data_IF_883068074309
#
_entry.id   IF_883068074309
#
_cell.length_a   1.000
_cell.length_b   1.000
_cell.length_c   1.000
_cell.angle_alpha   90.00
_cell.angle_beta   90.00
_cell.angle_gamma   90.00
#
_symmetry.space_group_name_H-M   'P 1'
#
loop_
_entity.id
_entity.type
_entity.pdbx_description
1 polymer ?
#
# COMPACT_ATOMS: atom_id res chain seq x y z
N UNK A 1 19.77 22.64 29.08
CA UNK A 1 18.39 23.60 29.37
C UNK A 1 17.86 23.49 28.13
N UNK A 2 16.82 22.53 27.71
CA UNK A 2 16.42 22.44 26.28
C UNK A 2 15.22 23.03 26.54
N UNK A 3 14.99 23.95 25.02
CA UNK A 3 13.98 24.08 24.52
C UNK A 3 13.24 23.66 24.12
N UNK A 4 12.00 22.98 25.32
CA UNK A 4 10.85 22.51 24.32
C UNK A 4 10.03 23.39 23.85
N UNK A 5 10.07 23.06 22.55
CA UNK A 5 9.53 23.91 21.26
C UNK A 5 7.86 23.39 21.07
N UNK A 6 7.64 24.33 21.71
CA UNK A 6 5.92 24.87 21.75
C UNK A 6 5.15 24.39 20.89
N UNK A 7 4.55 23.28 20.53
CA UNK A 7 3.59 22.40 19.64
C UNK A 7 2.49 23.31 19.23
N UNK A 8 1.84 24.59 18.87
CA UNK A 8 1.28 24.81 18.29
C UNK A 8 0.23 24.02 17.56
N UNK A 9 -1.25 23.61 17.89
CA UNK A 9 -1.72 22.59 17.61
C UNK A 9 -2.17 24.00 16.37
N UNK A 10 -2.09 23.72 15.41
CA UNK A 10 -2.51 23.85 13.99
C UNK A 10 -3.72 23.94 13.90
N UNK A 11 -4.90 25.12 14.10
CA UNK A 11 -6.25 24.21 14.17
C UNK A 11 -6.58 23.17 12.87
N UNK A 12 -7.68 22.03 13.26
CA UNK A 12 -8.06 21.18 12.55
C UNK A 12 -8.43 21.88 11.33
N UNK A 13 -7.96 21.51 10.04
CA UNK A 13 -8.16 22.18 8.81
C UNK A 13 -9.67 22.45 8.41
N UNK A 14 -10.53 23.67 8.72
CA UNK A 14 -11.48 23.64 9.01
C UNK A 14 -11.72 23.86 7.26
N UNK A 15 -12.59 22.79 6.80
CA UNK A 15 -13.61 22.75 6.04
C UNK A 15 -14.50 24.17 5.66
N UNK A 16 -14.02 24.58 4.43
CA UNK A 16 -14.78 26.05 4.50
C UNK A 16 -16.36 24.98 3.44
N UNK A 17 -17.76 24.84 4.23
CA UNK A 17 -18.62 24.63 3.57
C UNK A 17 -19.24 23.93 3.28
N UNK A 18 -20.37 23.33 4.00
CA UNK A 18 -21.30 22.01 3.93
C UNK A 18 -21.19 20.67 4.35
N UNK A 19 -21.81 20.61 4.64
CA UNK A 19 -21.71 19.25 5.75
C UNK A 19 -20.96 17.94 5.73
N UNK A 20 -20.58 17.54 7.41
CA UNK A 20 -19.40 16.49 7.23
C UNK A 20 -19.80 14.98 7.06
N UNK A 21 -20.06 14.85 6.03
CA UNK A 21 -20.70 13.23 5.43
C UNK A 21 -20.18 12.54 5.74
N UNK A 22 -18.47 12.26 5.91
CA UNK A 22 -17.34 11.94 6.02
C UNK A 22 -16.15 11.97 6.53
N UNK A 23 -16.28 12.75 7.57
CA UNK A 23 -14.64 13.29 8.29
C UNK A 23 -14.28 11.75 8.94
N UNK A 24 -12.92 11.42 7.88
CA UNK A 24 -11.83 10.36 8.67
C UNK A 24 -11.47 9.74 7.26
N UNK A 25 -9.74 10.33 7.93
CA UNK A 25 -9.05 9.50 7.31
C UNK A 25 -8.89 8.12 7.20
N UNK A 26 -8.85 6.98 6.17
CA UNK A 26 -8.96 5.72 5.92
C UNK A 26 -7.85 4.97 5.59
N UNK A 27 -6.69 5.59 5.51
CA UNK A 27 -5.04 5.45 5.15
C UNK A 27 -4.25 6.43 4.90
N UNK A 28 -2.59 6.22 5.75
CA UNK A 28 -1.83 6.86 5.37
C UNK A 28 -0.73 6.10 5.44
N UNK A 29 0.43 6.65 4.56
CA UNK A 29 1.50 6.24 4.36
C UNK A 29 2.32 7.53 4.15
N UNK A 30 3.78 6.72 4.73
CA UNK A 30 5.14 7.53 4.35
C UNK A 30 6.04 7.44 4.02
N UNK A 31 6.82 8.32 2.72
CA UNK A 31 7.47 7.98 1.92
C UNK A 31 9.14 8.17 2.78
N UNK A 32 10.04 6.85 3.14
CA UNK A 32 11.14 7.01 3.60
C UNK A 32 11.93 7.66 3.38
N UNK A 33 12.67 8.74 3.64
CA UNK A 33 13.47 9.70 2.88
C UNK A 33 13.39 10.61 2.57
N UNK A 34 12.29 11.04 2.23
CA UNK A 34 11.69 12.28 1.45
C UNK A 34 10.48 13.11 1.83
N UNK A 35 10.44 12.97 2.92
CA UNK A 35 9.47 13.48 4.38
C UNK A 35 7.95 13.92 3.26
N UNK A 36 7.69 13.13 3.14
CA UNK A 36 6.40 13.04 2.03
C UNK A 36 5.88 11.87 2.83
N UNK A 37 4.09 12.68 3.00
CA UNK A 37 3.56 12.03 3.46
C UNK A 37 1.94 11.84 2.47
N UNK A 38 1.47 10.49 2.44
CA UNK A 38 -0.13 10.38 1.72
C UNK A 38 -1.13 9.95 2.50
N UNK A 39 -2.58 10.59 2.44
CA UNK A 39 -3.27 10.05 3.37
C UNK A 39 -4.72 10.03 2.15
N UNK A 40 -5.20 9.00 2.45
CA UNK A 40 -6.62 8.80 1.94
C UNK A 40 -7.69 9.47 3.00
N UNK A 41 -8.25 10.79 2.21
CA UNK A 41 -9.63 11.13 2.84
C UNK A 41 -10.43 10.81 2.80
N UNK A 42 -11.60 10.97 3.70
CA UNK A 42 -12.84 9.87 3.79
C UNK A 42 -14.15 10.30 2.34
N UNK A 43 -13.44 11.30 1.91
CA UNK A 43 -14.45 11.82 0.05
C UNK A 43 -13.65 10.89 -0.65
N UNK A 44 -12.39 9.99 -0.16
CA UNK A 44 -12.00 8.77 -1.56
C UNK A 44 -10.84 9.44 -2.02
N UNK A 45 -10.41 10.80 -1.62
CA UNK A 45 -9.23 11.31 -2.92
C UNK A 45 -8.00 11.07 -1.67
N UNK A 46 -6.84 10.98 -2.74
CA UNK A 46 -5.42 11.17 -1.53
C UNK A 46 -5.09 12.49 -2.04
N UNK A 47 -4.76 12.70 -0.80
CA UNK A 47 -4.13 14.06 -0.29
C UNK A 47 -2.28 13.33 -0.33
N UNK A 48 -1.38 14.69 -0.78
CA UNK A 48 0.39 14.48 -0.93
C UNK A 48 0.98 15.15 -0.29
N UNK A 49 1.53 15.75 0.73
CA UNK A 49 2.33 17.03 0.94
C UNK A 49 3.59 16.43 1.81
N UNK A 50 4.64 17.70 1.91
CA UNK A 50 5.60 17.53 2.86
C UNK A 50 5.21 17.69 4.44
N UNK A 51 5.63 16.63 4.79
CA UNK A 51 5.46 16.81 6.55
C UNK A 51 5.87 17.96 7.32
N UNK A 52 6.68 18.74 6.83
CA UNK A 52 7.23 20.10 7.40
C UNK A 52 6.34 21.24 6.58
N UNK A 53 5.11 21.19 5.61
CA UNK A 53 4.79 22.02 4.73
C UNK A 53 3.32 21.35 4.36
N UNK A 54 2.41 20.99 5.65
CA UNK A 54 1.37 20.20 5.65
C UNK A 54 0.07 20.81 4.09
N UNK A 55 0.27 21.84 4.48
CA UNK A 55 -0.62 23.56 3.85
C UNK A 55 -0.46 23.13 2.37
N UNK A 56 0.55 23.24 1.70
CA UNK A 56 1.32 23.08 0.41
C UNK A 56 0.94 21.46 -0.40
N UNK A 57 -0.39 20.99 -0.28
CA UNK A 57 -0.86 19.77 -0.58
C UNK A 57 -1.21 19.63 -2.10
N UNK A 58 -0.90 18.67 -2.70
CA UNK A 58 -1.73 18.14 -4.06
C UNK A 58 -2.95 17.08 -3.78
N UNK A 59 -4.17 17.26 -4.80
CA UNK A 59 -4.75 16.01 -4.68
C UNK A 59 -4.96 15.64 -5.58
N UNK A 60 -4.31 14.34 -5.63
CA UNK A 60 -4.26 13.16 -6.43
C UNK A 60 -6.15 12.47 -6.61
N UNK A 61 -6.62 12.73 -7.94
CA UNK A 61 -8.19 12.50 -8.21
C UNK A 61 -8.19 10.94 -8.72
N UNK A 62 -8.81 10.07 -7.82
CA UNK A 62 -9.27 8.69 -8.18
C UNK A 62 -10.66 9.11 -9.25
N UNK A 63 -11.09 8.08 -10.86
CA UNK A 63 -11.86 7.98 -11.72
C UNK A 63 -13.41 8.84 -10.80
N UNK A 64 -14.26 8.77 -10.92
CA UNK A 64 -15.90 9.16 -10.42
C UNK A 64 -16.14 7.74 -10.15
N UNK A 65 -16.87 7.71 -8.84
CA UNK A 65 -17.32 6.86 -8.03
C UNK A 65 -16.58 5.48 -7.55
N UNK A 66 -14.95 5.96 -7.80
CA UNK A 66 -14.24 5.06 -7.23
C UNK A 66 -13.49 5.65 -6.27
N UNK A 67 -13.78 5.57 -4.87
CA UNK A 67 -12.78 5.94 -3.95
C UNK A 67 -11.27 5.33 -3.50
N UNK A 68 -10.26 6.23 -3.00
CA UNK A 68 -9.05 5.32 -2.80
C UNK A 68 -9.44 4.38 -1.50
N UNK A 69 -9.13 3.16 -1.22
CA UNK A 69 -8.95 2.73 -0.32
C UNK A 69 -7.38 2.18 0.59
N UNK A 70 -6.44 1.87 -0.37
CA UNK A 70 -5.04 1.72 0.03
C UNK A 70 -3.94 2.50 -1.20
N UNK A 71 -3.52 3.20 -0.22
CA UNK A 71 -1.93 3.44 -0.80
C UNK A 71 -0.56 3.45 0.00
N UNK A 72 0.08 3.20 -1.02
CA UNK A 72 1.18 2.66 -0.42
C UNK A 72 2.29 3.41 -1.57
N UNK A 73 3.78 4.00 -0.54
CA UNK A 73 4.92 4.27 -1.39
C UNK A 73 5.58 3.54 -1.89
N UNK A 74 6.21 3.30 -3.47
CA UNK A 74 7.09 2.90 -4.28
C UNK A 74 8.73 2.84 -3.21
N UNK A 75 9.29 1.68 -2.28
CA UNK A 75 10.53 1.57 -1.66
C UNK A 75 11.34 2.78 -2.03
N UNK A 76 12.16 3.55 -1.17
CA UNK A 76 12.81 4.17 -1.07
C UNK A 76 14.14 3.61 -2.22
N UNK A 77 15.02 4.93 -2.88
CA UNK A 77 15.69 4.45 -4.06
C UNK A 77 15.37 4.21 -5.05
N UNK A 78 13.63 4.21 -5.56
CA UNK A 78 12.71 4.52 -6.27
C UNK A 78 13.53 5.57 -7.06
N UNK A 79 13.71 6.57 -7.90
CA UNK A 79 13.83 7.71 -8.80
C UNK A 79 12.72 7.59 -9.89
N UNK A 80 12.06 8.38 -10.51
CA UNK A 80 11.23 9.27 -9.02
C UNK A 80 10.18 8.77 -8.34
N UNK A 81 10.15 9.13 -7.37
CA UNK A 81 9.09 8.98 -6.16
C UNK A 81 7.66 8.89 -6.90
N UNK A 82 7.32 7.76 -6.34
CA UNK A 82 5.99 6.89 -6.85
C UNK A 82 5.16 6.35 -5.65
N UNK A 83 3.89 6.83 -6.36
CA UNK A 83 2.54 6.10 -4.91
C UNK A 83 1.90 5.64 -6.09
N UNK A 84 1.70 4.18 -5.32
CA UNK A 84 0.38 3.47 -5.78
C UNK A 84 -0.97 3.75 -5.05
N UNK A 85 -1.95 3.88 -5.50
CA UNK A 85 -3.45 3.91 -5.56
C UNK A 85 -4.61 3.01 -5.77
N UNK A 86 -4.85 1.92 -4.59
CA UNK A 86 -5.72 1.21 -5.16
C UNK A 86 -7.31 1.91 -4.78
N UNK A 87 -8.17 2.08 -6.05
CA UNK A 87 -9.58 1.93 -5.31
C UNK A 87 -10.81 0.87 -5.50
N UNK A 88 -11.91 1.22 -5.03
CA UNK A 88 -13.18 0.45 -4.94
C UNK A 88 -13.83 -0.33 -5.65
N UNK A 89 -13.13 0.36 -7.47
CA UNK A 89 -13.49 -0.53 -8.48
C UNK A 89 -12.48 -1.29 -8.41
N UNK A 90 -11.17 -1.51 -8.04
CA UNK A 90 -10.08 -2.51 -8.27
C UNK A 90 -9.26 -1.89 -9.03
N UNK A 91 -9.45 -0.74 -9.54
CA UNK A 91 -8.01 -0.24 -9.94
C UNK A 91 -6.69 0.40 -9.10
N UNK A 92 -5.64 -0.23 -9.83
CA UNK A 92 -4.52 0.10 -9.23
C UNK A 92 -3.93 1.12 -9.93
N UNK A 93 -3.84 2.44 -9.63
CA UNK A 93 -2.82 3.87 -10.28
C UNK A 93 -2.03 3.77 -9.62
N UNK A 94 -0.58 4.12 -11.05
CA UNK A 94 0.70 4.60 -10.27
C UNK A 94 0.85 5.96 -10.83
N UNK A 95 1.11 6.57 -9.22
CA UNK A 95 1.76 8.33 -9.72
C UNK A 95 3.28 8.16 -9.29
N UNK A 96 3.81 9.16 -10.26
CA UNK A 96 4.99 9.48 -10.12
C UNK A 96 5.35 10.74 -9.99
N UNK A 97 5.86 11.41 -9.17
CA UNK A 97 6.66 12.66 -9.11
C UNK A 97 7.19 13.12 -10.63
N UNK A 98 6.54 14.34 -10.97
CA UNK A 98 7.29 15.33 -11.93
C UNK A 98 8.16 16.22 -11.09
N UNK A 99 8.33 16.77 -10.15
CA UNK A 99 9.10 17.35 -9.24
C UNK A 99 8.33 16.91 -7.69
N UNK A 100 8.60 16.79 -7.03
CA UNK A 100 8.70 16.36 -5.53
C UNK A 100 8.71 17.54 -4.66
N UNK A 101 9.22 18.42 -5.00
CA UNK A 101 10.04 19.25 -3.80
C UNK A 101 8.85 20.34 -4.16
N UNK A 102 7.91 20.88 -5.42
CA UNK A 102 6.31 21.68 -5.51
C UNK A 102 5.14 20.33 -5.58
N UNK A 103 5.24 19.06 -5.21
CA UNK A 103 4.64 18.21 -5.04
C UNK A 103 3.64 17.73 -6.06
N UNK A 104 4.26 17.86 -7.84
CA UNK A 104 3.82 17.95 -8.98
C UNK A 104 4.05 16.41 -9.26
N UNK A 105 2.80 15.92 -9.46
CA UNK A 105 2.35 14.07 -10.15
C UNK A 105 1.91 13.69 -11.32
N UNK A 106 2.29 13.18 -11.78
CA UNK A 106 1.35 12.41 -12.87
C UNK A 106 1.33 10.72 -13.02
N UNK A 107 0.45 9.95 -13.70
CA UNK A 107 -0.52 8.95 -13.41
C UNK A 107 0.90 8.41 -14.90
N UNK A 108 1.24 7.49 -14.30
CA UNK A 108 2.35 6.59 -15.29
C UNK A 108 1.82 5.26 -15.87
N UNK A 109 0.88 4.87 -15.09
CA UNK A 109 0.15 3.51 -15.58
C UNK A 109 -0.67 2.93 -14.63
N UNK A 110 -1.67 1.93 -14.51
CA UNK A 110 -3.06 1.41 -14.45
C UNK A 110 -2.96 0.43 -14.34
N UNK A 111 -3.29 -0.29 -13.43
CA UNK A 111 -4.03 -1.64 -13.91
C UNK A 111 -5.31 -1.69 -13.25
N UNK A 112 -6.23 -2.84 -13.31
CA UNK A 112 -7.30 -3.24 -13.53
C UNK A 112 -7.47 -4.47 -13.01
N UNK A 113 -7.63 -4.82 -11.43
CA UNK A 113 -7.87 -6.27 -10.89
C UNK A 113 -9.75 -6.23 -10.46
N UNK A 114 -10.39 -7.08 -10.32
CA UNK A 114 -11.03 -7.73 -10.07
C UNK A 114 -11.25 -8.96 -9.42
N UNK A 115 -11.54 -9.38 -8.44
CA UNK A 115 -12.76 -8.31 -7.69
C UNK A 115 -11.57 -7.18 -6.70
N UNK A 116 -12.83 -6.54 -5.59
CA UNK A 116 -11.50 -5.29 -5.00
C UNK A 116 -10.53 -6.21 -4.32
N UNK A 117 -8.92 -4.92 -4.35
CA UNK A 117 -8.12 -4.88 -3.60
C UNK A 117 -8.50 -4.82 -2.17
N UNK A 118 -7.85 -6.11 -1.13
CA UNK A 118 -7.66 -6.17 0.16
C UNK A 118 -6.28 -5.51 0.55
N UNK A 119 -4.99 -5.80 0.13
CA UNK A 119 -3.96 -4.96 0.62
C UNK A 119 -3.05 -5.10 -0.49
N UNK A 120 -1.88 -3.96 -0.75
CA UNK A 120 -1.00 -4.54 -1.90
C UNK A 120 0.15 -4.06 -1.43
N UNK A 121 1.53 -4.50 -1.36
CA UNK A 121 2.82 -4.50 -1.22
C UNK A 121 3.87 -4.12 -1.90
N UNK A 122 4.92 -4.03 -1.78
CA UNK A 122 6.11 -4.11 -2.26
C UNK A 122 7.26 -5.37 -1.64
N UNK A 123 8.18 -5.36 -2.35
CA UNK A 123 9.56 -6.35 -2.04
C UNK A 123 10.28 -4.63 -1.75
N UNK A 124 11.34 -4.47 -0.85
CA UNK A 124 11.92 -3.83 -0.36
C UNK A 124 12.95 -2.75 -1.36
N UNK A 125 13.29 -3.71 -2.39
CA UNK A 125 14.29 -3.32 -3.93
C UNK A 125 13.41 -2.73 -4.89
N UNK A 126 12.07 -2.76 -4.97
CA UNK A 126 11.12 -2.57 -5.42
C UNK A 126 10.74 -3.02 -6.80
N UNK A 127 10.89 -4.26 -6.94
CA UNK A 127 11.26 -5.01 -8.36
C UNK A 127 10.27 -5.90 -8.32
N UNK A 128 9.52 -6.46 -7.22
CA UNK A 128 7.82 -6.83 -7.26
C UNK A 128 7.24 -6.21 -6.54
N UNK A 129 5.18 -5.93 -7.01
CA UNK A 129 4.38 -5.78 -6.47
C UNK A 129 3.31 -7.05 -5.95
N UNK A 130 2.72 -6.92 -5.26
CA UNK A 130 1.61 -8.21 -4.81
C UNK A 130 0.71 -7.17 -4.53
N UNK A 131 -0.69 -7.65 -4.96
CA UNK A 131 -2.23 -7.19 -4.28
C UNK A 131 -2.76 -8.32 -3.62
N UNK A 132 -3.49 -8.62 -3.08
CA UNK A 132 -4.82 -9.47 -2.59
C UNK A 132 -5.78 -9.13 -2.60
N UNK A 133 -6.33 -9.86 -3.14
CA UNK A 133 -7.90 -10.02 -3.82
C UNK A 133 -9.00 -10.46 -2.63
N UNK A 134 -10.29 -10.20 -2.71
CA UNK A 134 -11.18 -10.02 -1.69
C UNK A 134 -11.95 -11.40 -1.90
N UNK A 135 -11.77 -12.44 -2.78
CA UNK A 135 -11.93 -13.20 -2.89
C UNK A 135 -11.11 -14.51 -3.37
N UNK A 136 -9.72 -14.03 -2.32
CA UNK A 136 -8.51 -14.96 -1.76
C UNK A 136 -7.41 -15.00 -2.60
N UNK A 137 -7.53 -14.18 -4.13
CA UNK A 137 -6.45 -14.57 -5.37
C UNK A 137 -5.20 -13.55 -4.48
N UNK A 138 -4.05 -14.14 -4.43
CA UNK A 138 -2.72 -13.01 -4.53
C UNK A 138 -2.74 -12.63 -5.93
N UNK A 139 -1.83 -11.85 -6.39
CA UNK A 139 -1.59 -11.32 -7.78
C UNK A 139 -0.08 -10.92 -7.19
N UNK A 140 0.74 -11.03 -8.25
CA UNK A 140 2.27 -10.44 -8.60
C UNK A 140 2.55 -10.33 -9.83
N UNK A 141 3.42 -8.97 -9.67
CA UNK A 141 4.02 -8.58 -10.61
C UNK A 141 5.86 -8.13 -10.99
N UNK A 142 6.64 -8.09 -11.68
CA UNK A 142 7.56 -7.86 -11.79
C UNK A 142 7.40 -6.36 -12.59
N UNK A 143 7.71 -5.54 -11.77
CA UNK A 143 8.28 -4.28 -11.60
C UNK A 143 9.39 -3.34 -12.63
N UNK A 144 9.57 -2.56 -13.41
CA UNK A 144 10.87 -1.87 -13.48
C UNK A 144 10.62 -0.75 -14.20
N UNK A 145 11.65 0.10 -13.97
CA UNK A 145 11.98 1.58 -14.53
C UNK A 145 11.98 1.65 -15.86
N UNK A 146 11.62 2.19 -16.83
CA UNK A 146 11.36 2.44 -18.23
C UNK A 146 12.37 3.79 -18.16
N UNK A 147 13.11 3.68 -19.27
CA UNK A 147 14.18 5.03 -19.42
C UNK A 147 13.29 6.59 -19.63
N UNK A 148 11.77 6.41 -19.77
CA UNK A 148 11.02 7.33 -20.13
C UNK A 148 10.18 7.78 -19.29
N UNK A 149 10.72 7.27 -17.86
CA UNK A 149 10.45 7.35 -16.30
C UNK A 149 9.10 6.78 -16.23
N UNK A 150 8.38 6.18 -17.17
CA UNK A 150 7.21 4.97 -16.91
C UNK A 150 7.28 3.69 -16.14
N UNK A 151 6.45 3.20 -15.65
CA UNK A 151 6.57 1.55 -14.72
C UNK A 151 6.51 0.60 -15.69
N UNK A 152 7.27 -0.09 -16.33
CA UNK A 152 6.87 -1.46 -17.02
C UNK A 152 6.33 -2.41 -15.66
N UNK A 153 5.49 -3.08 -15.95
CA UNK A 153 4.87 -3.96 -15.12
C UNK A 153 4.15 -4.96 -15.68
N UNK A 154 4.85 -6.26 -15.60
CA UNK A 154 4.54 -7.38 -16.06
C UNK A 154 4.10 -8.20 -15.18
N UNK A 155 2.77 -8.88 -15.40
CA UNK A 155 2.59 -9.98 -14.87
C UNK A 155 3.49 -11.08 -14.35
N UNK A 156 3.95 -11.42 -13.58
CA UNK A 156 4.41 -12.62 -13.17
C UNK A 156 3.98 -14.06 -13.76
N UNK A 157 3.58 -13.85 -15.40
CA UNK A 157 3.02 -15.07 -15.78
C UNK A 157 3.65 -16.37 -15.96
N UNK A 158 3.75 -16.90 -15.05
CA UNK A 158 3.96 -18.29 -14.83
C UNK A 158 3.54 -19.82 -15.74
N UNK A 159 4.07 -19.41 -16.80
CA UNK A 159 4.66 -20.90 -18.14
C UNK A 159 5.12 -21.74 -17.07
N UNK A 160 4.47 -22.48 -16.24
CA UNK A 160 4.51 -23.39 -15.67
C UNK A 160 4.02 -23.77 -14.08
N UNK A 161 3.00 -23.00 -13.71
CA UNK A 161 2.50 -23.02 -12.55
C UNK A 161 2.12 -21.91 -12.05
N UNK A 162 0.99 -21.16 -11.96
CA UNK A 162 0.34 -20.18 -11.12
C UNK A 162 0.68 -19.96 -9.97
N UNK A 163 1.09 -18.72 -10.47
CA UNK A 163 1.01 -17.78 -9.05
C UNK A 163 -0.35 -17.01 -8.43
N UNK A 164 -1.36 -17.04 -9.25
CA UNK A 164 -2.14 -16.72 -8.38
C UNK A 164 -2.47 -17.56 -7.53
N UNK A 165 -2.14 -17.41 -6.17
CA UNK A 165 -2.14 -18.43 -5.33
C UNK A 165 -3.95 -17.99 -4.56
N UNK A 166 -4.66 -18.90 -4.88
CA UNK A 166 -5.96 -18.71 -4.52
C UNK A 166 -6.22 -19.12 -2.93
N UNK A 167 -6.25 -18.32 -2.10
CA UNK A 167 -6.49 -18.77 -0.53
C UNK A 167 -7.76 -19.72 -0.51
N UNK A 168 -7.84 -19.89 0.50
CA UNK A 168 -9.22 -20.85 0.52
C UNK A 168 -10.74 -20.09 0.63
N UNK A 169 -10.71 -19.52 0.52
CA UNK A 169 -11.76 -18.64 0.13
C UNK A 169 -11.72 -16.71 0.20
N UNK A 170 -12.90 -16.44 0.61
CA UNK A 170 -12.74 -15.14 0.62
C UNK A 170 -12.17 -14.06 1.73
N UNK A 171 -10.74 -13.41 1.93
CA UNK A 171 -10.70 -12.74 2.79
C UNK A 171 -11.03 -11.97 3.51
N UNK A 172 -11.13 -11.82 4.77
CA UNK A 172 -12.14 -10.63 5.92
C UNK A 172 -10.71 -9.45 5.99
N UNK A 173 -9.27 -10.37 5.95
CA UNK A 173 -8.58 -8.81 6.38
C UNK A 173 -7.16 -9.75 5.49
N UNK A 174 -6.24 -8.69 5.00
CA UNK A 174 -4.83 -8.73 4.43
C UNK A 174 -4.05 -7.63 4.68
N UNK A 175 -2.36 -7.76 4.70
CA UNK A 175 -1.44 -7.02 4.92
C UNK A 175 -0.38 -7.67 3.94
N UNK A 176 0.33 -6.89 3.50
CA UNK A 176 1.35 -7.27 2.68
C UNK A 176 2.78 -6.26 3.17
N UNK A 177 3.63 -7.06 3.60
CA UNK A 177 4.79 -6.30 4.76
C UNK A 177 6.01 -6.59 3.63
N UNK A 178 7.33 -5.46 3.17
CA UNK A 178 8.40 -6.13 2.60
C UNK A 178 8.87 -7.23 3.53
N UNK A 179 9.60 -8.18 3.07
CA UNK A 179 10.05 -9.19 3.84
C UNK A 179 11.06 -8.30 4.52
N UNK A 180 11.22 -9.03 6.19
CA UNK A 180 12.53 -8.68 6.97
C UNK A 180 13.49 -9.48 7.06
N UNK A 181 13.15 -10.67 5.69
CA UNK A 181 14.89 -11.46 5.87
C UNK A 181 15.49 -11.24 4.51
N UNK A 182 14.54 -10.88 3.60
CA UNK A 182 15.31 -10.59 2.34
C UNK A 182 14.81 -9.35 1.24
N UNK A 183 15.26 -8.75 0.82
CA UNK A 183 15.29 -7.55 -0.02
C UNK A 183 14.11 -7.52 -0.92
N UNK A 184 13.96 -9.08 -1.64
CA UNK A 184 13.39 -9.72 -2.65
C UNK A 184 12.82 -10.00 -2.37
N UNK A 185 11.53 -10.28 -0.80
CA UNK A 185 10.56 -10.98 -0.81
C UNK A 185 9.44 -9.99 -0.15
N UNK A 186 8.20 -10.47 0.04
CA UNK A 186 7.43 -10.11 1.10
C UNK A 186 6.87 -11.08 1.54
N UNK A 187 6.24 -10.72 2.86
CA UNK A 187 5.18 -11.52 3.81
C UNK A 187 3.65 -11.00 3.56
N UNK A 188 2.96 -11.87 3.11
CA UNK A 188 1.63 -11.42 3.07
C UNK A 188 0.91 -12.60 4.14
N UNK A 189 -0.08 -11.42 4.92
CA UNK A 189 -0.80 -11.75 5.90
C UNK A 189 -2.10 -11.55 5.39
N UNK A 190 -3.10 -13.00 5.94
CA UNK A 190 -4.66 -12.97 5.41
C UNK A 190 -5.21 -13.62 6.78
N UNK A 191 -6.21 -12.98 7.00
CA UNK A 191 -7.36 -14.28 7.90
C UNK A 191 -8.58 -13.98 6.55
N UNK A 192 -9.10 -15.35 6.64
CA UNK A 192 -9.92 -15.56 5.69
C UNK A 192 -11.55 -15.51 6.60
N UNK A 193 -12.24 -15.24 5.85
CA UNK A 193 -13.83 -15.11 6.79
C UNK A 193 -14.27 -16.46 7.39
N UNK A 194 -13.78 -17.40 6.51
CA UNK A 194 -14.40 -19.00 6.86
C UNK A 194 -13.74 -18.94 8.31
N UNK A 195 -12.43 -18.88 8.63
CA UNK A 195 -11.52 -19.20 9.95
C UNK A 195 -10.80 -17.57 10.22
N UNK A 196 -11.77 -17.42 10.74
CA UNK A 196 -11.65 -15.31 10.98
C UNK A 196 -10.62 -15.44 12.81
N UNK A 197 -10.23 -16.60 13.03
CA UNK A 197 -9.39 -16.96 14.30
C UNK A 197 -8.38 -17.72 13.85
N UNK A 198 -7.96 -17.56 12.35
CA UNK A 198 -6.72 -18.15 12.04
C UNK A 198 -5.68 -17.24 10.79
N UNK A 199 -4.31 -16.95 11.40
CA UNK A 199 -3.65 -16.07 10.59
C UNK A 199 -3.27 -16.92 9.36
N UNK A 200 -2.49 -16.91 8.31
CA UNK A 200 -2.24 -16.97 7.44
C UNK A 200 -1.22 -16.39 6.59
N UNK A 201 0.14 -16.89 6.98
CA UNK A 201 1.67 -16.00 6.33
C UNK A 201 2.20 -16.66 5.28
N UNK A 202 2.39 -15.93 4.50
CA UNK A 202 3.08 -16.45 2.89
C UNK A 202 4.21 -15.39 2.64
N UNK A 203 5.08 -16.58 2.58
CA UNK A 203 6.42 -15.48 2.17
C UNK A 203 6.48 -15.79 0.58
N UNK A 204 6.63 -14.62 0.10
CA UNK A 204 7.02 -14.58 -1.27
C UNK A 204 8.19 -14.18 -2.21
N UNK A 205 8.69 -14.92 -2.66
CA UNK A 205 10.11 -14.52 -3.77
C UNK A 205 9.94 -14.68 -4.99
N UNK A 206 10.63 -13.54 -5.55
CA UNK A 206 10.68 -13.41 -7.36
C UNK A 206 11.01 -14.86 -8.07
N UNK A 207 11.62 -15.54 -7.63
CA UNK A 207 11.92 -17.12 -7.93
C UNK A 207 10.49 -18.61 -7.91
N UNK A 208 9.92 -17.48 -7.07
CA UNK A 208 8.35 -18.27 -7.21
C UNK A 208 8.30 -19.46 -5.91
N UNK A 209 9.50 -19.19 -4.81
CA UNK A 209 9.10 -20.32 -3.83
C UNK A 209 8.52 -19.47 -2.78
N UNK A 210 7.74 -20.39 -2.01
CA UNK A 210 6.79 -19.84 -1.06
C UNK A 210 7.08 -20.28 0.24
N UNK A 211 7.34 -19.63 0.82
CA UNK A 211 6.65 -20.81 2.39
C UNK A 211 5.33 -20.25 3.33
N UNK A 212 5.05 -21.09 3.46
CA UNK A 212 3.37 -20.89 4.63
C UNK A 212 3.46 -21.63 5.89
N UNK A 213 3.09 -20.48 6.61
CA UNK A 213 2.79 -20.70 8.02
C UNK A 213 1.05 -20.31 8.42
N UNK A 214 0.07 -21.16 9.20
CA UNK A 214 -0.85 -21.04 9.44
C UNK A 214 -0.94 -21.16 11.23
N UNK A 215 -1.11 -20.05 11.35
CA UNK A 215 -1.59 -19.43 12.94
C UNK A 215 -2.64 -19.38 13.34
N UNK A 216 -3.14 -19.75 14.58
CA UNK A 216 -4.26 -19.36 15.38
C UNK A 216 -4.46 -18.22 16.19
N UNK A 217 -5.50 -17.42 15.74
CA UNK A 217 -5.17 -16.45 16.80
C UNK A 217 -5.50 -16.76 18.15
N UNK A 218 -4.65 -16.58 18.79
CA UNK A 218 -4.86 -16.74 20.31
C UNK A 218 -3.36 -17.69 20.83
N UNK A 219 -2.89 -18.41 20.54
CA UNK A 219 -1.88 -18.66 20.97
C UNK A 219 -0.56 -17.96 20.80
N UNK A 220 -0.57 -16.58 21.12
CA UNK A 220 0.72 -16.08 21.76
C UNK A 220 0.78 -16.49 22.87
N UNK A 221 1.48 -17.47 23.65
CA UNK A 221 2.17 -17.38 24.97
C UNK A 221 2.91 -15.85 24.75
N UNK A 222 2.80 -14.77 25.28
CA UNK A 222 3.58 -13.79 25.65
C UNK A 222 4.93 -15.21 26.48
N UNK A 223 5.99 -15.59 26.26
CA UNK A 223 6.86 -16.30 26.70
C UNK A 223 7.35 -14.81 27.47
N UNK A 224 7.04 -14.27 29.21
CA UNK A 224 7.49 -13.65 29.86
C UNK A 224 8.57 -14.76 30.19
N UNK A 225 9.64 -14.63 29.64
CA UNK A 225 11.29 -14.73 29.94
C UNK A 225 12.00 -13.90 30.38
N UNK A 226 12.52 -13.43 31.20
CA UNK A 226 14.05 -13.36 31.85
C UNK A 226 14.45 -11.93 30.80
N UNK A 227 14.82 -10.13 31.79
CA UNK A 227 15.26 -10.47 32.97
C UNK A 227 14.59 -9.05 33.42
#
# INVERSE_FOLDING_TARGET
MIKLYDVEVVEPLRVGGTEPDRLGFQSVAWCEGLDLIAVVGGDGNVAVFHADAPGENSVLTTPKNASARHIQWRPAGSRPPALLVADSAGRITFWASRDYRVNAWKIVGSLRLRPSVMAIGWTRDASILCAVLSHGELCVWRTSPKDSGELDISELDATGGKFGKSFDGPVACASIAPGGVSVDKVAVLTVMESTPSIVNVWHISPEGTTKFQRKALGSAELESDVC
#
